data_IF_824569491119
#
_entry.id   IF_824569491119
#
_cell.length_a   1.000
_cell.length_b   1.000
_cell.length_c   1.000
_cell.angle_alpha   90.00
_cell.angle_beta   90.00
_cell.angle_gamma   90.00
#
_symmetry.space_group_name_H-M   'P 1'
#
loop_
_entity.id
_entity.type
_entity.pdbx_description
1 polymer ?
#
# COMPACT_ATOMS: atom_id res chain seq x y z
N UNK A 1 -27.21 6.52 -18.75
CA UNK A 1 -25.80 6.52 -19.92
C UNK A 1 -26.09 6.12 -21.21
N UNK A 2 -25.06 6.65 -22.37
CA UNK A 2 -24.81 5.62 -23.22
C UNK A 2 -24.19 4.69 -23.27
N UNK A 3 -23.79 3.38 -24.06
CA UNK A 3 -23.41 2.41 -24.17
C UNK A 3 -21.86 2.40 -23.96
N UNK A 4 -21.58 3.22 -24.93
CA UNK A 4 -20.24 4.30 -24.94
C UNK A 4 -19.86 5.29 -23.25
N UNK A 5 -20.59 5.48 -23.14
CA UNK A 5 -20.19 5.92 -21.66
C UNK A 5 -20.03 5.20 -20.72
N UNK A 6 -20.20 4.13 -20.88
CA UNK A 6 -20.31 2.53 -19.76
C UNK A 6 -19.22 2.02 -20.22
N UNK A 7 -18.94 1.78 -21.88
CA UNK A 7 -17.68 1.42 -22.14
C UNK A 7 -16.21 2.08 -21.64
N UNK A 8 -16.52 3.65 -21.65
CA UNK A 8 -15.35 4.29 -21.38
C UNK A 8 -15.02 4.52 -19.66
N UNK A 9 -15.93 4.63 -18.86
CA UNK A 9 -16.18 4.37 -17.36
C UNK A 9 -15.50 3.03 -17.06
N UNK A 10 -15.85 1.63 -17.87
CA UNK A 10 -15.21 0.58 -17.38
C UNK A 10 -14.00 0.52 -17.44
N UNK A 11 -13.12 0.72 -19.11
CA UNK A 11 -12.14 1.22 -19.15
C UNK A 11 -11.28 1.79 -18.13
N UNK A 12 -11.34 3.45 -17.86
CA UNK A 12 -10.56 3.96 -17.22
C UNK A 12 -10.87 3.34 -15.96
N UNK A 13 -11.79 3.13 -15.09
CA UNK A 13 -11.48 2.06 -13.76
C UNK A 13 -10.84 0.75 -13.59
N UNK A 14 -10.75 0.18 -14.83
CA UNK A 14 -9.26 -0.94 -14.89
C UNK A 14 -8.34 -0.11 -15.08
N UNK A 15 -7.99 0.62 -15.41
CA UNK A 15 -6.79 1.37 -15.97
C UNK A 15 -6.24 1.87 -14.23
N UNK A 16 -7.05 2.26 -13.57
CA UNK A 16 -6.61 2.94 -12.49
C UNK A 16 -6.53 2.06 -11.49
N UNK A 17 -7.63 0.48 -11.63
CA UNK A 17 -7.15 -0.36 -10.79
C UNK A 17 -6.21 -1.59 -11.39
N UNK A 18 -5.49 -1.08 -12.25
CA UNK A 18 -4.22 -1.99 -12.64
C UNK A 18 -3.36 -1.28 -12.21
N UNK A 19 -3.04 -0.02 -12.29
CA UNK A 19 -2.42 1.29 -11.89
C UNK A 19 -2.08 1.00 -9.93
N UNK A 20 -2.99 0.98 -9.43
CA UNK A 20 -3.00 0.82 -8.05
C UNK A 20 -2.89 -0.33 -7.22
N UNK A 21 -3.13 -1.70 -8.40
CA UNK A 21 -2.19 -2.82 -7.99
C UNK A 21 -0.36 -2.75 -8.55
N UNK A 22 -0.29 -2.33 -9.42
CA UNK A 22 1.17 -1.66 -9.82
C UNK A 22 2.00 -0.82 -8.84
N UNK A 23 1.31 0.57 -8.68
CA UNK A 23 1.80 0.85 -7.37
C UNK A 23 2.11 0.25 -6.02
N UNK A 24 1.09 -0.73 -5.79
CA UNK A 24 1.18 -1.83 -4.85
C UNK A 24 2.87 -2.44 -4.54
N UNK A 25 2.97 -3.42 -5.39
CA UNK A 25 3.93 -3.84 -5.83
C UNK A 25 5.41 -2.86 -5.58
N UNK A 26 5.37 -1.39 -6.29
CA UNK A 26 6.57 -0.74 -6.19
C UNK A 26 6.45 -0.37 -4.68
N UNK A 27 5.34 -0.07 -4.06
CA UNK A 27 5.98 0.43 -2.50
C UNK A 27 6.48 -0.98 -1.46
N UNK A 28 5.89 -2.32 -1.38
CA UNK A 28 6.61 -3.14 -1.26
C UNK A 28 7.67 -3.44 -1.57
N UNK A 29 8.33 -3.41 -3.10
CA UNK A 29 9.62 -3.10 -3.23
C UNK A 29 10.48 -2.46 -2.37
N UNK A 30 10.22 -1.33 -2.59
CA UNK A 30 10.66 -0.21 -1.48
C UNK A 30 10.82 -0.35 -0.17
N UNK A 31 10.33 -0.51 -0.04
CA UNK A 31 10.11 -0.80 1.82
C UNK A 31 11.03 -2.47 2.30
N UNK A 32 10.94 -3.19 0.80
CA UNK A 32 12.14 -3.97 0.76
C UNK A 32 13.50 -3.63 1.10
N UNK A 33 13.64 -2.84 0.10
CA UNK A 33 15.10 -2.03 0.15
C UNK A 33 15.56 -1.12 1.29
N UNK A 34 14.16 -0.86 2.42
CA UNK A 34 14.27 0.29 3.24
C UNK A 34 14.53 1.73 2.95
N UNK A 35 13.91 1.66 1.55
CA UNK A 35 13.45 3.08 0.68
C UNK A 35 11.99 3.44 1.61
N UNK A 36 11.75 3.91 2.20
CA UNK A 36 10.58 4.33 3.17
C UNK A 36 9.62 5.38 2.89
N UNK A 37 10.80 6.71 2.14
CA UNK A 37 10.10 7.67 1.22
C UNK A 37 9.62 7.38 -0.16
N UNK A 38 10.23 6.43 -0.39
CA UNK A 38 9.79 6.22 -1.93
C UNK A 38 8.06 5.32 -1.49
N UNK A 39 8.48 4.47 -0.77
CA UNK A 39 7.07 3.29 -0.19
C UNK A 39 6.13 4.28 0.13
N UNK A 40 6.32 5.29 0.60
CA UNK A 40 5.46 6.35 1.69
C UNK A 40 4.51 7.16 0.07
N UNK A 41 5.18 7.69 -0.50
CA UNK A 41 4.86 8.35 -1.95
C UNK A 41 4.19 7.20 -2.85
N UNK A 42 4.21 6.28 -2.79
CA UNK A 42 3.56 4.64 -3.57
C UNK A 42 2.22 4.71 -2.76
N UNK A 43 2.76 4.80 -1.42
CA UNK A 43 0.92 4.55 -1.11
C UNK A 43 0.40 5.70 -1.35
N UNK A 44 0.56 7.01 -0.70
CA UNK A 44 0.13 8.04 -1.27
C UNK A 44 -0.48 8.71 -2.36
N UNK A 45 -0.01 8.30 -3.44
CA UNK A 45 -0.65 8.22 -4.54
C UNK A 45 -1.59 7.09 -5.18
N UNK A 46 -1.26 5.70 -4.24
CA UNK A 46 -2.77 4.90 -4.57
C UNK A 46 -4.13 5.12 -3.77
N UNK A 47 -3.68 6.46 -2.64
CA UNK A 47 -5.18 6.89 -1.78
C UNK A 47 -5.68 7.59 -3.09
N UNK A 48 -4.77 8.52 -3.88
CA UNK A 48 -5.95 9.53 -5.05
C UNK A 48 -6.17 8.52 -6.36
N UNK A 49 -5.89 7.28 -6.20
CA UNK A 49 -6.96 5.97 -6.99
C UNK A 49 -8.03 5.72 -6.23
N UNK A 50 -7.31 5.81 -5.02
CA UNK A 50 -8.95 4.87 -4.34
C UNK A 50 -9.94 5.88 -4.70
N UNK A 51 -9.86 7.21 -4.08
CA UNK A 51 -10.94 8.45 -4.11
C UNK A 51 -11.77 7.88 -5.56
N UNK A 52 -10.77 8.25 -6.52
CA UNK A 52 -11.53 8.32 -8.56
C UNK A 52 -12.22 7.03 -8.51
N UNK A 53 -11.21 5.93 -8.09
CA UNK A 53 -12.54 4.57 -8.35
C UNK A 53 -13.67 4.90 -7.48
N UNK A 54 -13.70 5.07 -6.14
CA UNK A 54 -14.53 4.75 -5.44
C UNK A 54 -15.94 6.00 -5.82
N UNK A 55 -15.41 7.29 -6.30
CA UNK A 55 -16.36 7.82 -7.24
C UNK A 55 -17.23 7.46 -8.73
N UNK A 56 -15.82 6.85 -9.49
CA UNK A 56 -16.45 6.18 -10.12
C UNK A 56 -17.70 4.77 -9.77
N UNK A 57 -17.18 4.20 -9.16
CA UNK A 57 -18.05 2.92 -8.82
C UNK A 57 -19.74 3.36 -7.93
N UNK A 58 -19.07 4.69 -7.47
CA UNK A 58 -20.87 5.42 -6.95
C UNK A 58 -21.77 5.40 -8.82
N UNK A 59 -20.98 5.97 -8.95
CA UNK A 59 -21.96 6.67 -10.53
C UNK A 59 -22.11 5.42 -10.83
N UNK A 60 -21.49 3.97 -11.16
CA UNK A 60 -22.36 3.09 -11.71
C UNK A 60 -23.51 2.80 -11.02
N UNK A 61 -23.02 2.54 -9.56
CA UNK A 61 -24.00 2.05 -8.46
C UNK A 61 -25.32 2.80 -8.77
N UNK A 62 -25.25 4.16 -8.98
CA UNK A 62 -26.31 5.16 -8.95
C UNK A 62 -26.96 4.80 -10.65
N UNK A 63 -26.11 4.30 -11.55
CA UNK A 63 -27.14 3.92 -12.57
C UNK A 63 -27.76 2.88 -12.65
N UNK A 64 -27.23 1.27 -12.36
CA UNK A 64 -27.43 0.72 -11.68
C UNK A 64 -29.70 1.23 -10.75
N UNK A 65 -29.21 1.56 -9.91
CA UNK A 65 -30.41 1.48 -8.88
C UNK A 65 -31.80 2.13 -9.54
N UNK A 66 -32.94 1.22 -8.97
CA UNK A 66 -34.08 1.55 -9.21
C UNK A 66 -34.50 2.90 -8.90
N UNK A 67 -34.87 3.66 -10.40
CA UNK A 67 -35.09 5.14 -10.38
C UNK A 67 -33.74 5.90 -11.19
N UNK A 68 -32.46 5.24 -11.08
CA UNK A 68 -32.09 5.89 -12.24
C UNK A 68 -32.31 6.06 -13.45
N UNK A 69 -31.14 6.56 -14.41
CA UNK A 69 -30.85 6.53 -15.95
C UNK A 69 -31.04 5.06 -16.43
N UNK A 70 -31.15 3.99 -15.54
CA UNK A 70 -30.59 2.79 -16.44
C UNK A 70 -29.44 2.36 -17.47
N UNK A 71 -28.64 1.71 -16.35
CA UNK A 71 -27.33 0.89 -16.85
C UNK A 71 -27.82 0.17 -18.26
N UNK A 72 -26.77 0.50 -20.02
CA UNK A 72 -27.45 -0.63 -20.54
C UNK A 72 -27.68 -1.94 -20.52
N UNK A 73 -28.65 -2.78 -20.83
CA UNK A 73 -28.70 -3.96 -20.82
C UNK A 73 -28.08 -4.91 -21.70
N UNK A 74 -26.87 -4.82 -22.82
CA UNK A 74 -26.78 -5.13 -23.85
C UNK A 74 -25.90 -6.66 -23.18
N UNK A 75 -25.27 -7.36 -23.94
CA UNK A 75 -24.68 -8.36 -23.56
C UNK A 75 -23.73 -8.19 -23.83
N UNK A 76 -22.98 -7.23 -24.25
CA UNK A 76 -21.94 -6.34 -23.89
C UNK A 76 -21.45 -5.87 -23.21
N UNK A 77 -22.47 -5.11 -22.64
CA UNK A 77 -22.70 -4.46 -21.19
C UNK A 77 -22.89 -5.04 -19.90
N UNK A 78 -23.09 -6.24 -20.16
CA UNK A 78 -22.96 -6.99 -19.12
C UNK A 78 -21.62 -8.13 -18.75
N UNK A 79 -20.88 -8.23 -20.42
CA UNK A 79 -19.69 -8.64 -20.16
C UNK A 79 -19.18 -8.25 -19.50
N UNK A 80 -18.73 -6.42 -19.73
CA UNK A 80 -17.92 -5.39 -19.38
C UNK A 80 -18.06 -4.94 -17.74
N UNK A 81 -18.95 -4.95 -17.28
CA UNK A 81 -19.27 -5.13 -15.87
C UNK A 81 -18.89 -6.52 -15.27
N UNK A 82 -18.90 -7.65 -15.85
CA UNK A 82 -18.38 -8.80 -15.26
C UNK A 82 -16.61 -8.82 -15.03
N UNK A 83 -16.31 -8.23 -16.10
CA UNK A 83 -14.88 -8.18 -16.43
C UNK A 83 -14.52 -6.89 -14.86
N UNK A 84 -15.05 -5.96 -14.99
CA UNK A 84 -14.68 -4.89 -14.01
C UNK A 84 -14.65 -5.50 -12.54
N UNK A 85 -15.80 -6.41 -12.32
CA UNK A 85 -16.00 -7.06 -11.06
C UNK A 85 -15.33 -7.63 -10.81
N UNK A 86 -14.37 -8.62 -11.72
CA UNK A 86 -12.83 -9.19 -11.23
C UNK A 86 -11.80 -8.68 -11.18
N UNK A 87 -11.68 -7.52 -11.66
CA UNK A 87 -10.35 -6.41 -11.36
C UNK A 87 -10.52 -5.98 -10.08
N UNK A 88 -11.26 -5.50 -9.54
CA UNK A 88 -11.71 -5.21 -8.60
C UNK A 88 -11.50 -6.25 -7.31
N UNK A 89 -11.78 -7.36 -7.29
CA UNK A 89 -11.50 -8.50 -6.70
C UNK A 89 -10.00 -8.75 -6.70
N UNK A 90 -9.63 -9.15 -7.90
CA UNK A 90 -7.99 -8.93 -8.10
C UNK A 90 -7.45 -7.60 -7.09
N UNK A 91 -7.52 -6.53 -7.21
CA UNK A 91 -7.35 -5.36 -6.92
C UNK A 91 -7.45 -5.46 -5.28
N UNK A 92 -8.53 -5.77 -4.86
CA UNK A 92 -8.87 -5.99 -3.07
C UNK A 92 -7.55 -6.89 -2.83
N UNK A 93 -7.50 -8.20 -3.74
CA UNK A 93 -6.82 -9.20 -2.84
C UNK A 93 -4.92 -8.74 -2.76
N UNK A 94 -4.99 -7.88 -3.88
CA UNK A 94 -3.73 -7.51 -3.65
C UNK A 94 -3.27 -6.52 -2.58
N UNK A 95 -4.08 -5.77 -2.53
CA UNK A 95 -4.01 -4.90 -1.32
C UNK A 95 -4.13 -5.49 0.05
N UNK A 96 -4.50 -6.85 -0.04
CA UNK A 96 -4.43 -7.67 1.12
C UNK A 96 -3.24 -7.94 2.03
N UNK A 97 -2.64 -8.14 0.35
CA UNK A 97 -1.52 -8.73 0.37
C UNK A 97 -0.72 -7.89 0.74
N UNK A 98 -0.69 -6.74 0.17
CA UNK A 98 0.14 -5.43 0.61
C UNK A 98 0.55 -5.36 1.76
N UNK A 99 -0.69 -5.07 2.77
CA UNK A 99 -0.82 -5.03 4.17
C UNK A 99 -0.55 -5.83 5.12
N UNK A 100 -0.56 -7.30 4.57
CA UNK A 100 0.35 -8.00 5.18
C UNK A 100 2.05 -8.37 5.26
N UNK A 101 2.31 -7.63 3.87
CA UNK A 101 3.88 -7.74 3.72
C UNK A 101 4.28 -6.63 4.39
N UNK A 102 3.36 -5.41 4.39
CA UNK A 102 4.08 -4.25 5.21
C UNK A 102 4.11 -4.69 7.01
N UNK A 103 3.01 -5.15 7.22
CA UNK A 103 2.89 -5.79 8.56
C UNK A 103 3.75 -6.77 9.16
N UNK A 104 4.63 -7.85 8.49
CA UNK A 104 5.56 -9.02 8.73
C UNK A 104 6.59 -7.62 8.85
N UNK A 105 6.68 -6.70 7.96
CA UNK A 105 7.84 -5.66 8.04
C UNK A 105 8.38 -4.89 8.86
N UNK A 106 7.18 -4.23 9.41
CA UNK A 106 6.68 -3.36 10.66
C UNK A 106 7.65 -4.51 11.94
N UNK A 107 6.95 -5.55 11.77
CA UNK A 107 7.55 -6.65 13.24
C UNK A 107 8.54 -6.95 13.28
N UNK A 108 9.37 -6.83 12.06
CA UNK A 108 10.76 -6.78 11.55
C UNK A 108 11.56 -6.10 12.61
N UNK A 109 11.54 -5.01 12.38
CA UNK A 109 11.63 -3.62 12.21
C UNK A 109 11.75 -2.90 13.87
N UNK A 110 10.47 -3.61 14.64
CA UNK A 110 10.29 -3.48 15.75
C UNK A 110 11.44 -4.24 16.71
N UNK A 111 10.94 -5.34 16.59
CA UNK A 111 12.44 -6.07 16.91
C UNK A 111 13.77 -5.64 16.68
N UNK A 112 14.25 -5.47 15.84
CA UNK A 112 15.52 -4.71 15.53
C UNK A 112 15.70 -3.62 15.98
N UNK A 113 15.16 -2.65 16.31
CA UNK A 113 14.78 -1.71 17.12
C UNK A 113 15.25 -1.85 18.59
N UNK A 114 14.20 -2.77 19.42
CA UNK A 114 14.39 -3.22 20.46
C UNK A 114 15.62 -4.30 20.64
N UNK A 115 16.16 -5.29 19.75
CA UNK A 115 18.04 -5.68 19.89
C UNK A 115 18.62 -4.56 19.98
N UNK A 116 18.61 -3.57 19.19
CA UNK A 116 19.58 -2.14 18.96
C UNK A 116 19.60 -1.00 20.76
N UNK A 117 18.26 -1.63 20.96
CA UNK A 117 18.30 -0.61 22.64
C UNK A 117 18.71 -1.41 23.48
N UNK A 118 18.31 -2.71 23.36
CA UNK A 118 19.40 -3.54 24.42
C UNK A 118 20.36 -3.61 24.25
N UNK A 119 21.48 -3.55 23.62
CA UNK A 119 22.59 -3.12 23.25
C UNK A 119 23.38 -2.35 23.01
N UNK A 120 22.09 -0.80 23.51
CA UNK A 120 22.55 0.27 23.88
C UNK A 120 22.88 0.40 25.02
N UNK A 121 22.07 -0.75 26.28
CA UNK A 121 22.22 -0.36 27.91
C UNK A 121 23.02 -1.35 28.09
N UNK A 122 23.54 -2.85 27.42
CA UNK A 122 24.74 -3.12 27.69
C UNK A 122 26.02 -2.54 27.70
N UNK A 123 25.93 -1.91 26.21
CA UNK A 123 27.73 -0.64 26.24
C UNK A 123 27.25 -0.10 27.42
N UNK A 124 26.31 0.78 27.63
CA UNK A 124 26.66 1.86 28.71
C UNK A 124 26.73 1.16 30.16
N UNK A 125 25.99 -0.34 30.29
CA UNK A 125 26.11 -0.95 31.56
C UNK A 125 27.53 -1.06 31.64
N UNK A 126 28.65 -1.34 30.96
CA UNK A 126 29.45 -1.76 30.24
C UNK A 126 30.64 -0.52 30.65
N UNK A 127 30.59 0.67 30.73
CA UNK A 127 31.08 2.10 30.11
C UNK A 127 31.02 2.08 31.47
N UNK A 128 29.73 2.07 32.39
CA UNK A 128 29.78 2.54 34.19
C UNK A 128 31.04 1.24 35.10
N UNK A 129 30.98 0.31 34.46
CA UNK A 129 31.58 -0.35 35.34
C UNK A 129 32.79 -0.93 34.83
N UNK A 130 33.44 0.05 33.64
CA UNK A 130 35.03 0.04 33.14
C UNK A 130 35.82 0.47 34.63
N UNK A 131 37.00 0.22 34.89
CA UNK A 131 37.88 0.48 35.80
C UNK A 131 38.51 2.49 34.92
N UNK A 132 38.48 2.96 36.37
CA UNK A 132 39.17 3.97 35.95
C UNK A 132 40.64 4.31 35.37
N UNK A 133 40.65 5.02 34.29
CA UNK A 133 41.31 5.19 33.32
C UNK A 133 42.97 5.58 34.34
N UNK A 134 43.96 4.42 34.80
CA UNK A 134 44.51 4.75 35.89
C UNK A 134 45.72 5.50 34.37
N UNK A 135 46.19 7.09 35.00
CA UNK A 135 47.18 7.91 34.07
C UNK A 135 48.18 6.85 34.07
N UNK A 136 48.57 7.05 32.89
CA UNK A 136 50.19 6.03 33.62
C UNK A 136 51.01 7.19 33.48
N UNK A 137 51.30 7.54 34.71
CA UNK A 137 52.82 8.14 35.01
C UNK A 137 53.71 7.99 34.68
N UNK A 138 53.64 8.42 33.30
CA UNK A 138 55.46 8.71 32.87
C UNK A 138 56.00 9.48 33.46
N UNK A 139 56.32 9.11 34.41
CA UNK A 139 57.47 9.67 35.26
C UNK A 139 58.82 8.81 35.05
N UNK A 140 59.68 9.27 34.44
CA UNK A 140 61.29 8.89 34.22
C UNK A 140 61.67 7.72 34.03
#
# INVERSE_FOLDING_TARGET
MSETDLWELVLETRRDLDRWIERGRRAQAAAGRGDWETARAELEARRFLQEQVSARLHRLHAGAAPGGRGLPGGEDARQWLAQLEEHLRQALEADRQLRLALAVRHEALAERAHFLEQARRAVAAYARNAPPSTPVDSAN
#
